data_IF_399606152509
#
_entry.id   IF_399606152509
#
_cell.length_a   1.000
_cell.length_b   1.000
_cell.length_c   1.000
_cell.angle_alpha   90.00
_cell.angle_beta   90.00
_cell.angle_gamma   90.00
#
_symmetry.space_group_name_H-M   'P 1'
#
loop_
_entity.id
_entity.type
_entity.pdbx_description
1 polymer ?
#
# COMPACT_ATOMS: atom_id res chain seq x y z
N UNK A 1 3.16 -1.83 5.29
CA UNK A 1 2.03 -1.44 5.85
C UNK A 1 0.99 -3.36 5.71
N UNK A 2 0.69 -3.68 7.52
CA UNK A 2 -0.54 -4.59 7.17
C UNK A 2 -1.03 -4.11 8.59
N UNK A 3 -2.60 -4.30 7.99
CA UNK A 3 -3.54 -4.10 8.78
C UNK A 3 -4.87 -4.94 9.01
N UNK A 4 -4.92 -5.43 9.98
CA UNK A 4 -5.93 -6.35 10.58
C UNK A 4 -6.41 -6.11 11.91
N UNK A 5 -7.56 -6.32 12.32
CA UNK A 5 -7.94 -6.37 13.72
C UNK A 5 -7.64 -7.68 14.53
N UNK A 6 -6.94 -8.75 13.91
CA UNK A 6 -6.57 -10.08 14.30
C UNK A 6 -4.85 -10.10 14.60
N UNK A 7 -4.33 -9.81 15.96
CA UNK A 7 -3.10 -10.19 16.33
C UNK A 7 -2.21 -11.23 15.45
N UNK A 8 -2.68 -12.45 15.86
CA UNK A 8 -2.24 -13.65 15.45
C UNK A 8 -2.18 -13.44 13.73
N UNK A 9 -3.07 -13.06 13.27
CA UNK A 9 -2.79 -12.60 11.50
C UNK A 9 -1.63 -11.69 11.42
N UNK A 10 -1.71 -10.55 11.87
CA UNK A 10 -0.77 -9.43 11.29
C UNK A 10 0.75 -9.76 11.81
N UNK A 11 0.95 -10.91 12.83
CA UNK A 11 2.23 -11.48 13.48
C UNK A 11 2.41 -12.58 12.37
N UNK A 12 1.80 -13.50 11.52
CA UNK A 12 2.30 -14.08 10.87
C UNK A 12 2.48 -13.77 9.49
N UNK A 13 1.62 -12.92 9.13
CA UNK A 13 2.16 -11.98 8.10
C UNK A 13 2.88 -11.23 8.23
N UNK A 14 3.26 -10.24 8.95
CA UNK A 14 4.58 -10.10 9.12
C UNK A 14 5.61 -10.98 9.05
N UNK A 15 5.91 -11.86 9.82
CA UNK A 15 7.00 -12.97 9.48
C UNK A 15 7.13 -13.24 7.97
N UNK A 16 6.03 -13.57 7.48
CA UNK A 16 5.91 -14.13 6.10
C UNK A 16 6.93 -13.33 5.23
N UNK A 17 6.78 -12.08 5.56
CA UNK A 17 7.31 -10.75 4.59
C UNK A 17 8.31 -10.58 4.93
N UNK A 18 9.05 -10.67 5.72
CA UNK A 18 10.48 -9.95 6.17
C UNK A 18 10.84 -11.70 5.87
N UNK A 19 10.66 -12.88 5.94
CA UNK A 19 11.43 -13.66 5.78
C UNK A 19 11.33 -14.14 3.96
N UNK A 20 10.15 -13.73 3.41
CA UNK A 20 10.54 -13.97 1.98
C UNK A 20 10.89 -12.55 0.94
N UNK A 21 10.69 -11.56 1.49
CA UNK A 21 11.02 -10.48 0.80
C UNK A 21 12.53 -9.46 1.18
N UNK A 22 13.18 -9.19 0.65
CA UNK A 22 14.58 -8.99 0.96
C UNK A 22 14.11 -7.07 0.84
N UNK A 23 14.86 -6.87 2.44
CA UNK A 23 14.89 -5.25 2.47
C UNK A 23 13.31 -4.68 2.78
N UNK A 24 12.90 -5.51 3.55
CA UNK A 24 11.29 -5.26 3.58
C UNK A 24 10.84 -5.12 4.71
N UNK A 25 11.03 -3.86 5.78
CA UNK A 25 10.39 -3.70 7.11
C UNK A 25 8.90 -3.24 7.23
N UNK A 26 8.58 -4.22 7.86
CA UNK A 26 6.65 -4.40 8.36
C UNK A 26 6.74 -3.73 9.19
N UNK A 27 5.53 -2.80 9.36
CA UNK A 27 4.27 -1.93 10.06
C UNK A 27 3.86 -2.68 10.10
N UNK A 28 2.82 -3.11 11.50
CA UNK A 28 1.78 -3.53 11.30
C UNK A 28 0.47 -2.76 12.26
N UNK A 29 -1.10 -2.65 12.02
CA UNK A 29 -1.54 -2.05 12.61
C UNK A 29 -2.86 -2.63 13.49
N UNK A 30 -4.27 -3.07 14.34
CA UNK A 30 -4.74 -3.89 14.33
C UNK A 30 -5.87 -2.97 14.30
N UNK A 31 -6.00 -1.99 13.47
CA UNK A 31 -6.97 -1.16 12.85
C UNK A 31 -7.07 0.35 12.09
N UNK A 32 -7.74 0.75 11.59
CA UNK A 32 -7.87 1.77 10.42
C UNK A 32 -7.18 2.99 10.99
N UNK A 33 -7.56 3.22 12.43
CA UNK A 33 -7.50 4.43 13.05
C UNK A 33 -5.72 4.27 13.26
N UNK A 34 -5.45 3.70 13.92
CA UNK A 34 -3.93 2.91 14.26
C UNK A 34 -3.11 3.34 12.87
N UNK A 35 -3.35 2.40 11.83
CA UNK A 35 -2.85 2.59 10.43
C UNK A 35 -2.84 3.88 9.99
N UNK A 36 -3.79 4.77 10.35
CA UNK A 36 -3.65 6.31 9.97
C UNK A 36 -2.44 7.14 10.65
N UNK A 37 -2.61 6.61 11.66
CA UNK A 37 -1.19 7.58 12.51
C UNK A 37 -0.04 7.14 12.39
N UNK A 38 -0.07 5.60 11.98
CA UNK A 38 1.41 5.18 11.30
C UNK A 38 1.76 5.67 9.63
N UNK A 39 0.98 6.53 8.66
CA UNK A 39 0.51 6.59 7.45
C UNK A 39 1.59 8.60 7.78
N UNK A 40 0.58 8.66 8.89
CA UNK A 40 1.16 10.54 9.29
C UNK A 40 2.49 10.64 9.58
N UNK A 41 2.90 9.68 10.32
CA UNK A 41 4.38 9.42 11.34
C UNK A 41 5.45 8.87 10.52
N UNK A 42 5.47 8.25 9.83
CA UNK A 42 6.24 7.73 9.07
C UNK A 42 6.04 7.01 7.85
N UNK A 43 7.35 6.91 6.24
CA UNK A 43 7.07 6.68 5.16
C UNK A 43 6.68 5.52 5.18
N UNK A 44 5.65 4.82 4.09
CA UNK A 44 4.92 4.02 3.83
C UNK A 44 5.00 3.51 1.98
N UNK A 45 4.96 2.17 1.71
CA UNK A 45 5.84 2.14 0.33
C UNK A 45 4.23 1.45 -0.12
N UNK A 46 3.68 0.48 1.10
CA UNK A 46 2.54 -0.28 0.38
C UNK A 46 1.60 -0.69 1.62
N UNK A 47 0.24 -0.81 1.10
CA UNK A 47 -0.58 -1.07 2.32
C UNK A 47 -1.55 -2.35 2.16
N UNK A 48 -1.80 -3.27 2.83
CA UNK A 48 -2.41 -4.40 2.68
C UNK A 48 -3.06 -4.52 3.63
N UNK A 49 -4.93 -4.62 3.79
CA UNK A 49 -5.64 -4.38 4.88
C UNK A 49 -6.58 -5.44 4.85
N UNK A 50 -6.95 -6.05 5.55
CA UNK A 50 -8.37 -6.75 5.86
C UNK A 50 -9.79 -5.40 5.79
N UNK A 51 -10.28 -6.46 5.27
CA UNK A 51 -11.52 -5.59 4.85
C UNK A 51 -12.59 -5.01 6.25
N UNK A 52 -13.27 -6.65 6.81
CA UNK A 52 -13.53 -6.02 7.94
C UNK A 52 -12.92 -6.07 9.35
N UNK A 53 -13.36 -5.10 9.33
CA UNK A 53 -12.27 -4.46 11.18
C UNK A 53 -13.31 -3.14 12.01
N UNK A 54 -13.25 -3.47 13.21
CA UNK A 54 -14.32 -3.08 13.97
C UNK A 54 -14.06 -1.26 14.06
N UNK A 55 -15.37 -0.49 13.90
CA UNK A 55 -15.14 0.64 13.88
C UNK A 55 -14.99 1.16 12.52
N UNK A 56 -13.55 1.53 12.12
CA UNK A 56 -13.70 1.99 10.28
C UNK A 56 -13.12 0.76 9.82
N UNK A 57 -13.64 0.46 8.91
CA UNK A 57 -13.38 -0.94 7.56
C UNK A 57 -12.09 -0.71 6.89
N UNK A 58 -11.91 -1.92 6.12
CA UNK A 58 -10.94 -2.23 5.19
C UNK A 58 -10.56 -1.03 4.50
N UNK A 59 -12.02 -0.82 3.67
CA UNK A 59 -12.49 0.13 2.30
C UNK A 59 -12.44 1.98 2.72
N UNK A 60 -12.85 1.80 4.20
CA UNK A 60 -13.01 3.22 4.27
C UNK A 60 -11.60 3.83 5.12
N UNK A 61 -10.74 3.17 5.55
CA UNK A 61 -9.36 3.24 5.58
C UNK A 61 -8.66 3.54 4.52
N UNK A 62 -8.72 2.59 3.49
CA UNK A 62 -7.99 2.68 2.51
C UNK A 62 -8.40 4.12 1.04
N UNK A 63 -9.48 4.38 1.72
CA UNK A 63 -10.55 5.92 0.97
C UNK A 63 -9.28 7.18 1.70
N UNK A 64 -9.53 6.89 3.09
CA UNK A 64 -8.73 7.84 4.10
C UNK A 64 -7.37 8.24 3.69
N UNK A 65 -6.71 6.31 3.57
CA UNK A 65 -5.42 6.52 3.18
C UNK A 65 -4.82 7.56 1.80
N UNK A 66 -5.44 7.24 0.75
CA UNK A 66 -5.93 7.41 -0.64
C UNK A 66 -5.62 9.11 -0.19
N UNK A 67 -6.15 9.68 0.74
CA UNK A 67 -6.23 11.30 0.64
C UNK A 67 -4.49 11.54 1.14
N UNK A 68 -3.82 10.86 2.00
CA UNK A 68 -3.11 11.21 2.59
C UNK A 68 -1.18 10.49 1.49
N UNK A 69 -1.75 9.30 0.96
CA UNK A 69 -0.56 9.35 0.46
C UNK A 69 -1.18 8.20 -0.83
N UNK A 70 -1.46 9.41 -2.25
CA UNK A 70 -1.89 8.40 -2.99
C UNK A 70 -1.15 7.90 -4.35
N UNK A 71 0.03 8.02 -3.92
CA UNK A 71 0.98 7.73 -4.60
C UNK A 71 1.04 6.18 -3.98
N UNK A 72 1.06 5.82 -2.79
CA UNK A 72 1.01 4.16 -2.41
C UNK A 72 0.46 3.20 -2.98
N UNK A 73 0.30 2.09 -3.06
CA UNK A 73 -0.35 0.88 -3.71
C UNK A 73 -1.00 0.49 -2.23
N UNK A 74 -2.40 -0.21 -2.68
CA UNK A 74 -3.65 -0.33 -1.57
C UNK A 74 -4.07 -1.88 -2.16
N UNK A 75 -3.87 -2.53 -1.34
CA UNK A 75 -4.48 -3.60 -1.11
C UNK A 75 -5.75 -4.50 -0.57
N UNK A 76 -6.60 -5.01 -0.96
CA UNK A 76 -7.39 -5.23 -0.07
C UNK A 76 -7.35 -6.46 0.48
N UNK A 77 -7.74 -7.29 1.52
CA UNK A 77 -7.77 -8.70 1.60
C UNK A 77 -9.39 -9.18 1.99
N UNK A 78 -10.23 -9.79 1.84
CA UNK A 78 -11.44 -10.26 2.46
C UNK A 78 -11.72 -11.63 2.99
N UNK A 79 -12.07 -11.97 3.92
CA UNK A 79 -13.13 -13.60 4.01
C UNK A 79 -14.33 -13.54 2.89
N UNK A 80 -14.87 -12.45 2.93
CA UNK A 80 -16.34 -12.25 1.93
C UNK A 80 -16.25 -11.52 0.95
N UNK A 81 -15.87 -12.12 -0.41
CA UNK A 81 -15.73 -11.03 -1.69
C UNK A 81 -17.51 -10.92 -2.12
N UNK A 82 -17.50 -9.92 -2.63
CA UNK A 82 -18.56 -9.84 -2.96
C UNK A 82 -18.36 -8.99 -4.74
N UNK A 83 -19.43 -8.90 -5.60
CA UNK A 83 -18.52 -8.46 -6.80
C UNK A 83 -19.04 -6.88 -6.52
N UNK A 84 -19.92 -6.32 -5.74
CA UNK A 84 -20.15 -4.74 -5.27
C UNK A 84 -19.03 -4.00 -4.75
N UNK A 85 -18.87 -4.97 -3.50
CA UNK A 85 -17.61 -4.74 -2.80
C UNK A 85 -16.23 -4.32 -3.51
N UNK A 86 -16.02 -5.02 -4.56
CA UNK A 86 -15.05 -5.26 -5.55
C UNK A 86 -15.17 -3.99 -6.38
N UNK A 87 -16.35 -3.77 -7.15
CA UNK A 87 -16.21 -2.58 -7.62
C UNK A 87 -16.30 -0.79 -6.76
N UNK A 88 -16.82 -1.53 -5.59
CA UNK A 88 -16.11 0.01 -4.49
C UNK A 88 -15.14 -0.26 -4.33
N UNK A 89 -14.37 -0.88 -3.84
CA UNK A 89 -13.12 -1.06 -3.52
C UNK A 89 -12.34 -0.11 -5.06
N UNK A 90 -12.34 -0.88 -5.94
CA UNK A 90 -11.64 -0.26 -6.96
C UNK A 90 -12.05 1.56 -7.44
N UNK A 91 -13.30 1.58 -7.58
CA UNK A 91 -13.44 3.00 -7.79
C UNK A 91 -13.37 4.19 -6.16
N UNK A 92 -13.54 3.61 -5.75
CA UNK A 92 -13.70 4.70 -4.44
C UNK A 92 -12.17 4.98 -3.62
N UNK A 93 -11.57 3.42 -3.52
CA UNK A 93 -10.39 3.15 -3.15
C UNK A 93 -9.18 3.24 -4.14
N UNK A 94 -9.53 3.14 -5.00
CA UNK A 94 -8.16 2.90 -6.25
C UNK A 94 -7.23 1.94 -5.96
N UNK A 95 -7.89 0.58 -5.63
CA UNK A 95 -6.92 -0.35 -5.06
C UNK A 95 -6.09 -0.91 -6.36
N UNK A 96 -4.90 -1.66 -6.27
CA UNK A 96 -4.18 -2.41 -6.90
C UNK A 96 -4.77 -3.69 -7.31
N UNK A 97 -5.09 -4.10 -5.95
CA UNK A 97 -4.87 -5.62 -5.88
C UNK A 97 -6.23 -5.91 -4.87
N UNK A 98 -7.11 -7.39 -5.33
CA UNK A 98 -7.96 -7.55 -4.07
C UNK A 98 -7.31 -9.23 -3.80
N UNK A 99 -7.54 -9.61 -2.82
CA UNK A 99 -7.26 -11.11 -2.58
C UNK A 99 -8.50 -11.73 -1.68
N UNK A 100 -8.85 -12.89 -2.03
CA UNK A 100 -9.88 -14.00 -0.97
C UNK A 100 -8.88 -14.34 0.42
N UNK A 101 -9.61 -14.68 1.50
CA UNK A 101 -9.11 -15.30 2.68
C UNK A 101 -9.29 -17.14 1.93
N UNK A 102 -9.13 -17.96 2.24
CA UNK A 102 -7.73 -18.09 2.85
C UNK A 102 -6.62 -17.53 1.46
N UNK A 103 -5.75 -16.65 2.03
CA UNK A 103 -4.56 -16.09 1.30
C UNK A 103 -3.52 -17.20 1.17
N UNK A 104 -3.39 -17.79 -0.63
CA UNK A 104 -2.10 -18.58 -0.30
C UNK A 104 -0.89 -17.58 -0.32
N UNK A 105 -0.40 -17.97 0.65
CA UNK A 105 1.14 -17.43 0.73
C UNK A 105 1.82 -17.02 -0.04
N UNK A 106 2.42 -17.78 -1.36
CA UNK A 106 3.53 -17.97 -2.46
C UNK A 106 3.05 -16.53 -3.44
N UNK A 107 1.39 -16.50 -3.63
CA UNK A 107 0.54 -15.62 -4.11
C UNK A 107 0.40 -14.00 -3.80
N UNK A 108 0.28 -13.93 -2.25
CA UNK A 108 0.39 -13.02 -1.78
C UNK A 108 2.31 -12.08 -2.03
N UNK A 109 3.01 -13.13 -1.60
CA UNK A 109 4.36 -12.76 -1.68
C UNK A 109 4.85 -12.55 -3.42
N UNK A 110 4.15 -13.26 -4.34
CA UNK A 110 4.36 -12.61 -6.07
C UNK A 110 3.82 -11.50 -6.06
N UNK A 111 3.22 -10.78 -6.00
CA UNK A 111 1.91 -9.94 -6.15
C UNK A 111 2.69 -8.63 -5.38
N UNK A 112 3.06 -8.45 -3.76
CA UNK A 112 3.47 -7.89 -2.80
C UNK A 112 5.04 -7.40 -3.99
N UNK A 113 5.89 -8.48 -4.09
CA UNK A 113 6.98 -8.30 -4.84
C UNK A 113 6.89 -7.38 -6.04
N UNK A 114 6.01 -7.52 -6.70
CA UNK A 114 5.89 -6.95 -8.26
C UNK A 114 5.62 -5.86 -7.84
N UNK A 115 4.18 -5.65 -7.18
CA UNK A 115 3.80 -4.27 -6.57
C UNK A 115 4.97 -3.44 -6.15
N UNK A 116 5.83 -3.77 -5.58
CA UNK A 116 6.69 -3.17 -4.38
C UNK A 116 7.93 -2.46 -5.63
N UNK A 117 8.01 -3.60 -6.84
CA UNK A 117 8.99 -3.13 -7.90
C UNK A 117 8.44 -2.30 -8.61
N UNK A 118 7.32 -2.07 -9.07
CA UNK A 118 6.55 -1.36 -10.22
C UNK A 118 6.69 0.28 -9.33
N UNK A 119 6.50 0.12 -7.94
CA UNK A 119 6.90 1.48 -7.06
C UNK A 119 8.07 1.87 -7.43
N UNK A 120 9.02 1.13 -7.15
CA UNK A 120 10.38 1.59 -6.61
C UNK A 120 10.57 1.70 -8.49
N UNK A 121 10.00 1.35 -9.75
CA UNK A 121 10.45 2.02 -10.67
C UNK A 121 10.19 3.58 -11.18
N UNK A 122 8.44 3.45 -10.85
CA UNK A 122 8.11 4.68 -10.72
C UNK A 122 8.94 5.97 -10.01
N UNK A 123 8.90 5.35 -8.89
CA UNK A 123 9.74 6.67 -7.85
C UNK A 123 11.37 6.83 -9.04
N UNK A 124 11.93 5.72 -9.04
CA UNK A 124 12.93 6.21 -10.12
C UNK A 124 13.01 7.29 -11.40
N UNK A 125 11.74 7.12 -12.05
CA UNK A 125 11.35 7.85 -13.25
C UNK A 125 10.76 9.23 -12.82
N UNK A 126 10.34 9.14 -12.21
CA UNK A 126 9.87 10.30 -11.22
C UNK A 126 10.65 11.56 -11.17
N UNK A 127 12.36 10.69 -10.24
CA UNK A 127 13.13 11.34 -9.76
C UNK A 127 13.99 11.50 -10.75
N UNK A 128 14.35 10.80 -11.44
CA UNK A 128 14.70 11.30 -12.78
C UNK A 128 14.13 12.54 -14.16
N UNK A 129 13.14 12.00 -13.93
CA UNK A 129 12.09 13.42 -14.43
C UNK A 129 12.47 14.67 -13.83
N UNK A 130 12.40 14.93 -12.43
CA UNK A 130 12.42 15.95 -11.71
C UNK A 130 14.21 16.15 -11.82
N UNK A 131 14.72 15.49 -11.93
CA UNK A 131 16.57 15.97 -12.20
C UNK A 131 15.99 16.85 -13.46
N UNK A 132 16.05 16.44 -14.63
CA UNK A 132 15.95 16.76 -16.29
C UNK A 132 15.01 18.25 -16.54
N UNK A 133 14.36 18.53 -15.13
CA UNK A 133 13.93 19.72 -15.14
C UNK A 133 14.49 20.87 -14.64
N UNK A 134 14.54 20.41 -13.35
CA UNK A 134 16.08 21.24 -12.74
C UNK A 134 16.98 21.39 -13.71
N UNK A 135 17.68 20.35 -14.24
CA UNK A 135 18.54 20.98 -15.36
C UNK A 135 18.31 21.91 -16.60
N UNK A 136 17.18 22.27 -16.86
CA UNK A 136 16.57 22.65 -18.27
C UNK A 136 16.29 23.95 -17.10
N UNK A 137 15.71 24.46 -16.57
CA UNK A 137 15.67 25.42 -15.36
C UNK A 137 16.84 26.14 -15.70
N UNK A 138 17.65 25.48 -14.42
CA UNK A 138 19.45 26.44 -14.60
C UNK A 138 19.94 27.02 -16.13
N UNK A 139 19.43 26.04 -17.23
CA UNK A 139 20.44 25.97 -18.97
C UNK A 139 19.19 27.52 -18.67
N UNK A 140 18.20 27.89 -18.57
CA UNK A 140 17.20 29.26 -19.04
C UNK A 140 17.51 30.35 -18.47
N UNK A 141 18.10 29.62 -16.52
CA UNK A 141 18.75 30.88 -15.99
C UNK A 141 20.06 31.60 -16.15
N UNK A 142 20.56 31.19 -17.18
CA UNK A 142 21.83 31.50 -17.49
C UNK A 142 21.84 32.63 -18.83
N UNK A 143 20.88 31.99 -19.36
CA UNK A 143 20.68 32.92 -20.67
C UNK A 143 20.48 34.41 -20.32
N UNK A 144 21.18 35.33 -20.65
CA UNK A 144 21.44 36.84 -20.74
C UNK A 144 19.81 37.42 -21.48
#
# INVERSE_FOLDING_TARGET
MIVDDEVDILESLKQLFEVSLKDVNVATAEGGAGALAIIKSQPVDLIVTDYKMPGMNGLEFLSEARKLVPKVPRILVTAFPDLELAIKAVNDAKIENFFTKPVEPSKVIEIVRNVLAERRAQEMRDQSFARSLDALRRQLDKKP
#
